data_IF_806886296381
#
_entry.id   IF_806886296381
#
_cell.length_a   1.000
_cell.length_b   1.000
_cell.length_c   1.000
_cell.angle_alpha   90.00
_cell.angle_beta   90.00
_cell.angle_gamma   90.00
#
_symmetry.space_group_name_H-M   'P 1'
#
loop_
_entity.id
_entity.type
_entity.pdbx_description
1 polymer ?
#
# COMPACT_ATOMS: atom_id res chain seq x y z
N UNK A 1 14.81 -21.34 21.99
CA UNK A 1 13.33 -21.39 23.20
C UNK A 1 12.50 -22.04 22.48
N UNK A 2 12.35 -23.71 22.03
CA UNK A 2 11.19 -24.17 21.74
C UNK A 2 10.46 -24.60 22.32
N UNK A 3 8.77 -24.62 23.05
CA UNK A 3 8.10 -25.46 23.14
C UNK A 3 7.69 -27.22 22.53
N UNK A 4 7.41 -27.24 23.40
CA UNK A 4 7.26 -29.01 22.97
C UNK A 4 5.74 -29.79 23.67
N UNK A 5 5.07 -30.66 22.53
CA UNK A 5 4.26 -31.97 22.57
C UNK A 5 3.43 -31.18 23.45
N UNK A 6 1.65 -31.82 23.42
CA UNK A 6 1.00 -32.56 23.96
C UNK A 6 0.16 -33.86 22.98
N UNK A 7 0.62 -34.85 22.57
CA UNK A 7 -0.27 -35.94 21.68
C UNK A 7 -0.68 -36.91 22.33
N UNK A 8 -1.92 -36.16 23.53
CA UNK A 8 -2.39 -37.05 24.00
C UNK A 8 -3.99 -37.21 24.00
N UNK A 9 -4.59 -37.87 23.08
CA UNK A 9 -6.04 -37.83 22.45
C UNK A 9 -6.02 -39.07 21.88
N UNK A 10 -5.33 -40.23 21.99
CA UNK A 10 -5.75 -41.39 21.28
C UNK A 10 -6.96 -42.67 22.32
N UNK A 11 -7.60 -43.27 21.95
CA UNK A 11 -7.90 -44.50 22.90
C UNK A 11 -9.46 -44.38 24.11
N UNK A 12 -10.35 -43.80 22.67
CA UNK A 12 -12.16 -44.32 23.38
C UNK A 12 -12.39 -44.94 22.07
N UNK A 13 -12.08 -45.89 21.38
CA UNK A 13 -12.74 -47.07 21.50
C UNK A 13 -13.94 -47.25 21.79
N UNK A 14 -14.76 -47.85 20.63
CA UNK A 14 -15.92 -49.25 20.91
C UNK A 14 -16.70 -49.23 21.87
N UNK A 15 -17.52 -48.59 21.31
CA UNK A 15 -18.90 -48.78 21.35
C UNK A 15 -19.32 -48.52 19.85
N UNK A 16 -19.15 -49.25 18.50
CA UNK A 16 -19.96 -50.40 18.47
C UNK A 16 -21.24 -50.73 19.27
N UNK A 17 -21.92 -50.94 18.11
CA UNK A 17 -23.26 -52.07 18.06
C UNK A 17 -24.04 -50.77 19.59
N UNK A 18 -25.00 -50.35 18.64
CA UNK A 18 -26.55 -50.70 18.18
C UNK A 18 -27.02 -50.21 16.76
N UNK A 19 -27.18 -50.66 15.82
CA UNK A 19 -27.91 -50.95 15.43
C UNK A 19 -29.65 -49.78 15.33
N UNK A 20 -28.74 -49.13 14.40
CA UNK A 20 -29.80 -48.71 13.41
C UNK A 20 -29.04 -48.34 12.25
N UNK A 21 -28.47 -49.05 11.77
CA UNK A 21 -28.17 -48.96 10.17
C UNK A 21 -29.75 -49.49 9.45
N UNK A 22 -30.47 -48.17 9.35
CA UNK A 22 -31.45 -47.65 8.68
C UNK A 22 -30.48 -47.56 7.46
N UNK A 23 -30.96 -48.93 6.53
CA UNK A 23 -30.56 -48.54 5.22
C UNK A 23 -31.68 -47.68 4.55
N UNK A 24 -31.81 -46.39 5.15
CA UNK A 24 -32.15 -45.10 4.56
C UNK A 24 -31.00 -45.08 3.15
N UNK A 25 -30.81 -45.86 1.88
CA UNK A 25 -30.94 -45.64 0.61
C UNK A 25 -32.11 -45.07 0.57
N UNK A 26 -32.31 -43.45 0.61
CA UNK A 26 -33.57 -42.58 0.02
C UNK A 26 -33.75 -43.19 -1.34
N UNK A 27 -34.84 -43.80 -1.64
CA UNK A 27 -35.23 -44.18 -2.83
C UNK A 27 -34.43 -43.18 -4.07
N UNK A 28 -33.72 -43.61 -4.60
CA UNK A 28 -33.07 -42.67 -5.75
C UNK A 28 -34.23 -42.60 -7.17
N UNK A 29 -34.69 -41.19 -6.80
CA UNK A 29 -35.40 -40.58 -7.34
C UNK A 29 -34.80 -40.41 -8.74
N UNK A 30 -34.74 -40.96 -9.74
CA UNK A 30 -34.49 -40.69 -10.90
C UNK A 30 -35.07 -40.40 -11.86
N UNK A 31 -35.42 -39.22 -11.12
CA UNK A 31 -36.12 -38.11 -12.16
C UNK A 31 -35.04 -37.62 -12.92
N UNK A 32 -35.35 -37.55 -14.53
CA UNK A 32 -34.09 -37.72 -15.24
C UNK A 32 -33.97 -35.73 -15.26
N UNK A 33 -33.17 -35.62 -15.68
CA UNK A 33 -32.86 -34.00 -16.26
C UNK A 33 -33.25 -33.52 -17.04
N UNK A 34 -34.51 -32.63 -16.80
CA UNK A 34 -34.91 -32.10 -17.65
C UNK A 34 -34.20 -31.08 -18.37
N UNK A 35 -34.12 -30.63 -19.50
CA UNK A 35 -33.44 -30.15 -20.36
C UNK A 35 -33.11 -28.58 -20.04
N UNK A 36 -34.52 -27.82 -19.37
CA UNK A 36 -34.75 -26.69 -18.54
C UNK A 36 -33.77 -26.39 -17.47
N UNK A 37 -33.92 -27.65 -16.70
CA UNK A 37 -33.31 -27.50 -15.41
C UNK A 37 -31.40 -27.53 -15.35
N UNK A 38 -31.20 -28.11 -16.59
CA UNK A 38 -29.54 -27.79 -17.02
C UNK A 38 -29.49 -26.22 -17.65
N UNK A 39 -30.03 -25.71 -18.31
CA UNK A 39 -30.01 -24.33 -18.78
C UNK A 39 -30.63 -22.99 -17.86
N UNK A 40 -31.21 -23.55 -16.96
CA UNK A 40 -31.73 -22.65 -15.70
C UNK A 40 -30.08 -22.56 -14.56
N UNK A 41 -29.55 -23.82 -14.52
CA UNK A 41 -28.29 -24.20 -13.49
C UNK A 41 -27.60 -23.15 -14.54
N UNK A 42 -26.90 -23.48 -15.53
CA UNK A 42 -26.41 -22.93 -16.34
C UNK A 42 -26.42 -21.41 -16.33
N UNK A 43 -27.37 -21.06 -16.48
CA UNK A 43 -27.53 -19.17 -16.77
C UNK A 43 -27.56 -18.84 -14.94
N UNK A 44 -27.17 -19.18 -14.06
CA UNK A 44 -27.57 -18.86 -12.72
C UNK A 44 -26.15 -18.86 -12.54
N UNK A 45 -25.30 -20.25 -12.88
CA UNK A 45 -23.72 -20.22 -12.53
C UNK A 45 -22.70 -18.97 -13.42
N UNK A 46 -23.20 -18.55 -14.69
CA UNK A 46 -22.93 -17.45 -15.50
C UNK A 46 -23.07 -16.56 -14.91
N UNK A 47 -24.50 -15.76 -14.12
CA UNK A 47 -24.58 -14.72 -12.95
C UNK A 47 -23.40 -14.54 -12.42
N UNK A 48 -23.68 -15.65 -11.33
CA UNK A 48 -22.10 -15.79 -10.38
C UNK A 48 -21.29 -15.77 -10.96
N UNK A 49 -20.13 -16.18 -11.80
CA UNK A 49 -19.16 -16.06 -12.23
C UNK A 49 -18.71 -14.97 -12.36
N UNK A 50 -20.12 -14.24 -13.22
CA UNK A 50 -19.62 -13.01 -13.50
C UNK A 50 -19.46 -11.76 -12.36
N UNK A 51 -20.15 -12.11 -11.22
CA UNK A 51 -20.49 -11.32 -10.04
C UNK A 51 -19.04 -11.58 -9.61
N UNK A 52 -18.43 -12.61 -9.29
CA UNK A 52 -17.14 -12.90 -8.68
C UNK A 52 -16.17 -12.43 -9.35
N UNK A 53 -16.11 -12.03 -10.87
CA UNK A 53 -14.79 -11.62 -11.34
C UNK A 53 -15.25 -10.50 -11.21
N UNK A 54 -15.84 -9.39 -11.16
CA UNK A 54 -16.53 -8.31 -11.34
C UNK A 54 -15.59 -7.51 -10.00
N UNK A 55 -15.95 -8.42 -8.90
CA UNK A 55 -15.43 -7.99 -7.35
C UNK A 55 -14.44 -7.91 -7.24
N UNK A 56 -13.48 -9.33 -8.04
CA UNK A 56 -12.06 -9.37 -8.13
C UNK A 56 -11.27 -8.21 -9.36
N UNK A 57 -11.72 -8.27 -9.71
CA UNK A 57 -11.37 -7.10 -10.70
C UNK A 57 -11.24 -5.50 -10.07
N UNK A 58 -12.52 -5.54 -9.44
CA UNK A 58 -12.55 -3.53 -8.87
C UNK A 58 -11.31 -3.56 -7.90
N UNK A 59 -11.58 -4.66 -6.53
CA UNK A 59 -10.76 -5.29 -5.27
C UNK A 59 -9.34 -4.95 -6.05
N UNK A 60 -8.47 -5.47 -7.55
CA UNK A 60 -7.33 -5.30 -7.80
C UNK A 60 -7.18 -3.87 -8.15
N UNK A 61 -7.86 -3.40 -8.89
CA UNK A 61 -7.60 -2.19 -9.39
C UNK A 61 -7.41 -1.03 -8.48
N UNK A 62 -8.25 -1.56 -7.01
CA UNK A 62 -7.91 -0.63 -5.70
C UNK A 62 -6.49 -1.01 -5.48
N UNK A 63 -6.39 -2.09 -4.92
CA UNK A 63 -4.66 -2.53 -4.20
C UNK A 63 -4.08 -2.04 -4.98
N UNK A 64 -4.08 -1.66 -6.66
CA UNK A 64 -2.81 -1.01 -6.98
C UNK A 64 -2.59 0.38 -6.54
N UNK A 65 -3.67 0.99 -6.41
CA UNK A 65 -4.21 2.70 -6.25
C UNK A 65 -3.18 2.86 -4.76
N UNK A 66 -3.47 1.67 -3.95
CA UNK A 66 -3.14 2.03 -2.62
C UNK A 66 -2.36 1.57 -2.37
N UNK A 67 -1.14 0.67 -3.05
CA UNK A 67 0.39 0.40 -3.06
C UNK A 67 0.85 1.36 -3.37
N UNK A 68 0.58 2.59 -4.61
CA UNK A 68 0.49 3.60 -4.89
C UNK A 68 1.45 4.35 -4.22
N UNK A 69 -0.17 5.02 -3.79
CA UNK A 69 0.04 5.94 -2.31
C UNK A 69 0.75 5.55 -1.23
N UNK A 70 0.76 4.21 -0.80
CA UNK A 70 2.04 4.20 0.44
C UNK A 70 3.08 4.14 -0.05
N UNK A 71 3.50 3.78 -0.92
CA UNK A 71 4.91 4.24 -2.22
C UNK A 71 5.31 5.88 -2.11
N UNK A 72 4.66 6.51 -2.64
CA UNK A 72 4.48 8.02 -2.84
C UNK A 72 4.92 8.65 -1.33
N UNK A 73 3.83 7.95 -0.45
CA UNK A 73 3.86 8.43 0.81
C UNK A 73 5.24 8.31 1.73
N UNK A 74 5.75 6.97 1.14
CA UNK A 74 7.21 6.72 1.98
C UNK A 74 8.05 7.41 1.32
N UNK A 75 7.90 7.85 0.55
CA UNK A 75 9.25 8.96 -0.25
C UNK A 75 9.34 10.23 0.34
N UNK A 76 7.91 10.56 0.58
CA UNK A 76 7.81 11.97 1.14
C UNK A 76 8.23 11.97 2.49
N UNK A 77 7.86 11.04 3.31
CA UNK A 77 8.57 10.96 4.54
C UNK A 77 9.93 10.46 4.60
N UNK A 78 10.53 9.96 3.72
CA UNK A 78 11.98 10.05 3.64
C UNK A 78 12.62 11.29 3.40
N UNK A 79 12.47 12.10 2.57
CA UNK A 79 12.05 13.64 2.24
C UNK A 79 12.62 14.27 3.39
N UNK A 80 11.26 14.21 4.08
CA UNK A 80 10.27 14.90 5.35
C UNK A 80 11.90 14.39 6.61
N UNK A 81 12.55 13.38 6.73
CA UNK A 81 13.68 13.17 7.75
C UNK A 81 14.97 13.54 7.24
N UNK A 82 14.98 13.65 5.88
CA UNK A 82 16.31 13.85 5.41
C UNK A 82 16.15 15.47 5.68
N UNK A 83 15.17 16.67 5.73
CA UNK A 83 14.69 17.85 5.98
C UNK A 83 15.56 17.55 7.33
N UNK A 84 14.64 17.20 8.37
CA UNK A 84 15.01 16.93 9.82
C UNK A 84 16.33 17.24 10.08
N UNK A 85 17.11 16.05 9.31
CA UNK A 85 18.83 16.06 9.47
C UNK A 85 19.41 17.55 9.24
N UNK A 86 19.08 18.17 8.60
CA UNK A 86 19.16 19.05 7.78
C UNK A 86 19.11 20.61 9.13
N UNK A 87 17.94 20.38 9.79
CA UNK A 87 17.52 21.27 10.73
C UNK A 87 18.51 20.84 11.81
N UNK A 88 18.77 19.75 12.52
CA UNK A 88 19.28 19.58 13.40
C UNK A 88 21.13 19.62 13.51
N UNK A 89 21.34 20.27 12.34
CA UNK A 89 22.96 20.13 12.10
C UNK A 89 24.02 20.94 12.87
N UNK A 90 24.49 21.11 14.12
CA UNK A 90 25.75 21.39 14.30
C UNK A 90 26.20 22.47 13.50
N UNK A 91 26.53 24.00 13.59
CA UNK A 91 26.99 24.53 12.90
C UNK A 91 28.50 24.44 13.00
N UNK A 92 29.42 23.50 13.74
CA UNK A 92 30.78 23.10 13.15
C UNK A 92 30.84 22.69 11.84
N UNK A 93 31.90 23.46 10.94
CA UNK A 93 32.39 23.24 9.59
C UNK A 93 33.08 22.44 9.87
N UNK A 94 32.91 21.11 9.57
CA UNK A 94 33.53 20.07 9.09
C UNK A 94 33.26 19.56 7.86
N UNK A 95 34.32 19.51 6.90
CA UNK A 95 34.47 18.99 5.47
C UNK A 95 33.16 17.90 5.04
N UNK A 96 32.14 18.73 4.16
CA UNK A 96 31.12 17.58 3.79
C UNK A 96 29.73 17.83 4.82
N UNK A 97 29.85 18.73 6.10
CA UNK A 97 29.05 19.16 6.70
C UNK A 97 28.12 19.60 5.79
N UNK A 98 26.31 19.63 6.50
CA UNK A 98 25.52 20.22 5.38
C UNK A 98 25.75 21.78 6.34
N UNK A 99 26.50 22.40 5.81
CA UNK A 99 26.64 23.97 6.30
C UNK A 99 25.29 24.62 5.61
N UNK A 100 25.86 26.09 5.31
CA UNK A 100 24.54 27.08 4.67
C UNK A 100 24.81 27.25 3.62
N UNK A 101 25.31 26.41 3.07
CA UNK A 101 25.64 26.17 1.24
C UNK A 101 25.20 24.53 1.28
N UNK A 102 24.64 23.83 1.48
CA UNK A 102 24.40 22.09 1.19
C UNK A 102 23.07 22.64 -0.05
N UNK A 103 23.22 21.62 -1.01
CA UNK A 103 22.00 21.77 -1.62
C UNK A 103 21.24 20.81 -1.51
N UNK A 104 20.11 19.96 -1.80
CA UNK A 104 19.42 18.72 -1.74
C UNK A 104 19.90 18.18 -3.04
N UNK A 105 20.48 17.02 -3.12
CA UNK A 105 20.41 16.68 -4.59
C UNK A 105 19.42 16.46 -5.39
N UNK A 106 19.85 16.12 -6.57
CA UNK A 106 18.23 16.37 -7.47
C UNK A 106 17.50 17.86 -7.76
N UNK A 107 17.80 18.78 -6.63
CA UNK A 107 16.75 19.96 -6.62
C UNK A 107 17.61 20.79 -7.76
N UNK A 108 16.15 21.44 -7.97
CA UNK A 108 16.42 22.63 -9.42
C UNK A 108 16.38 24.25 -9.28
N UNK A 109 16.53 24.02 -7.91
CA UNK A 109 16.43 25.67 -7.34
C UNK A 109 17.54 26.28 -7.25
N UNK A 110 19.00 24.89 -7.29
CA UNK A 110 19.94 25.80 -7.02
C UNK A 110 20.15 26.64 -5.70
N UNK A 111 19.62 26.61 -4.64
CA UNK A 111 19.86 27.66 -3.47
C UNK A 111 20.19 26.53 -2.15
N UNK A 112 20.10 26.78 -0.48
CA UNK A 112 20.40 26.10 0.05
C UNK A 112 18.85 25.36 0.53
N UNK A 113 18.88 24.07 0.56
CA UNK A 113 17.89 22.94 0.78
C UNK A 113 17.15 23.74 1.82
N UNK A 114 16.56 24.49 2.92
CA UNK A 114 15.92 25.28 3.69
C UNK A 114 15.67 26.60 3.05
N UNK A 115 16.11 27.13 2.05
CA UNK A 115 15.77 28.38 1.45
C UNK A 115 13.87 28.57 1.36
N UNK A 116 13.39 30.24 1.67
CA UNK A 116 12.47 30.58 1.20
C UNK A 116 12.42 30.92 -0.19
N UNK A 117 13.46 31.07 -0.68
CA UNK A 117 13.11 32.46 -1.96
C UNK A 117 12.43 30.57 -3.24
N UNK A 118 12.47 30.06 -3.22
CA UNK A 118 11.88 29.00 -4.56
C UNK A 118 11.10 28.07 -3.99
N UNK A 119 10.89 27.17 -4.74
CA UNK A 119 10.35 25.69 -4.86
C UNK A 119 10.99 24.71 -5.19
N UNK A 120 11.86 24.17 -4.22
CA UNK A 120 12.33 23.02 -4.59
C UNK A 120 11.97 21.88 -4.95
N UNK A 121 12.19 21.76 -6.74
CA UNK A 121 11.89 20.70 -7.32
C UNK A 121 12.76 19.13 -7.12
N UNK A 122 12.36 18.21 -6.27
CA UNK A 122 13.08 17.52 -6.21
C UNK A 122 12.33 15.88 -6.87
N UNK A 123 11.64 15.65 -7.61
CA UNK A 123 10.99 14.65 -8.29
C UNK A 123 12.29 13.91 -8.99
N UNK A 124 13.02 14.72 -9.12
CA UNK A 124 14.37 13.06 -9.73
C UNK A 124 14.63 11.98 -8.35
N UNK A 125 14.28 12.33 -7.27
CA UNK A 125 14.71 11.65 -6.40
C UNK A 125 13.40 10.12 -6.06
N UNK A 126 12.38 10.46 -7.05
CA UNK A 126 11.36 9.64 -6.72
C UNK A 126 11.87 8.69 -8.10
N UNK A 127 11.14 7.02 -7.43
CA UNK A 127 11.43 5.98 -8.57
C UNK A 127 11.31 6.12 -9.96
N UNK A 128 11.80 5.61 -11.05
CA UNK A 128 11.96 5.91 -12.35
C UNK A 128 10.30 5.51 -12.62
N UNK A 129 9.96 4.28 -11.70
CA UNK A 129 8.39 4.05 -11.98
C UNK A 129 7.65 4.88 -11.99
N UNK A 130 7.51 5.25 -10.98
CA UNK A 130 6.66 6.76 -10.05
C UNK A 130 6.63 7.60 -11.39
N UNK A 131 7.74 7.99 -11.61
CA UNK A 131 7.60 9.34 -12.52
C UNK A 131 7.24 9.30 -14.31
N UNK A 132 7.31 7.80 -14.41
CA UNK A 132 7.05 7.60 -16.12
C UNK A 132 5.06 7.79 -16.00
N UNK A 133 4.63 7.77 -17.19
CA UNK A 133 3.56 7.35 -17.43
C UNK A 133 3.01 5.47 -17.34
N UNK A 134 2.11 5.47 -16.57
CA UNK A 134 1.19 6.49 -16.10
C UNK A 134 0.74 7.14 -15.00
N UNK A 135 2.00 7.33 -14.00
CA UNK A 135 1.72 7.69 -13.01
C UNK A 135 2.05 8.96 -13.33
N UNK A 136 3.18 9.33 -13.72
CA UNK A 136 3.84 10.76 -13.88
C UNK A 136 3.86 11.60 -12.62
N UNK A 137 4.32 11.26 -11.62
CA UNK A 137 4.84 11.86 -10.19
C UNK A 137 5.19 12.70 -10.05
N UNK A 138 5.30 13.89 -9.53
CA UNK A 138 6.16 14.88 -9.34
C UNK A 138 5.91 14.96 -7.34
N UNK A 139 7.17 15.23 -7.12
CA UNK A 139 7.24 15.67 -5.76
C UNK A 139 8.30 16.74 -5.60
N UNK A 140 7.87 18.20 -4.79
CA UNK A 140 8.16 18.91 -4.04
C UNK A 140 8.30 19.38 -3.11
N UNK A 141 8.90 20.82 -2.70
CA UNK A 141 8.42 21.44 -1.37
C UNK A 141 8.59 22.68 -1.33
N UNK A 142 8.58 23.39 -0.59
CA UNK A 142 8.63 24.59 0.10
C UNK A 142 9.02 25.43 1.27
N UNK A 143 9.78 26.20 1.91
CA UNK A 143 10.19 26.65 2.98
C UNK A 143 9.33 27.82 3.21
N UNK A 144 8.91 27.98 4.45
CA UNK A 144 8.42 29.33 5.04
C UNK A 144 9.03 29.27 6.51
N UNK A 145 9.18 30.76 6.59
CA UNK A 145 9.33 31.02 8.03
C UNK A 145 8.61 31.52 9.00
N UNK A 146 8.25 31.15 9.88
CA UNK A 146 6.87 31.67 10.89
C UNK A 146 7.73 31.87 12.56
N UNK A 147 7.16 33.14 13.01
CA UNK A 147 7.40 33.74 14.14
C UNK A 147 7.18 32.21 15.31
N UNK A 148 8.09 32.10 16.17
CA UNK A 148 7.44 31.19 17.21
C UNK A 148 8.21 31.33 18.43
N UNK A 149 7.74 32.16 19.19
CA UNK A 149 8.39 32.64 20.99
C UNK A 149 9.03 34.07 20.36
N UNK A 150 10.36 33.62 21.34
CA UNK A 150 11.23 34.85 21.04
C UNK A 150 12.30 34.45 19.70
N UNK A 151 11.90 33.40 18.78
CA UNK A 151 12.63 32.85 17.41
C UNK A 151 11.58 32.94 16.25
N UNK A 152 12.68 32.83 15.17
CA UNK A 152 11.85 32.18 14.12
C UNK A 152 11.96 30.74 13.95
N UNK A 153 11.16 29.74 13.54
CA UNK A 153 11.61 28.91 12.66
C UNK A 153 10.81 27.93 11.35
N UNK A 154 11.46 27.44 10.64
CA UNK A 154 11.43 27.06 9.06
C UNK A 154 10.40 26.15 8.91
N UNK A 155 9.06 26.54 8.29
CA UNK A 155 8.39 24.83 8.56
C UNK A 155 8.39 24.99 6.87
N UNK A 156 8.36 23.47 6.37
CA UNK A 156 8.43 22.62 4.85
C UNK A 156 7.05 22.39 4.83
N UNK A 157 6.86 22.60 3.98
CA UNK A 157 5.48 22.20 3.21
C UNK A 157 6.03 21.31 2.25
N UNK A 158 5.82 19.64 2.29
CA UNK A 158 5.75 18.88 1.31
C UNK A 158 4.96 18.80 0.21
N UNK A 159 4.78 18.93 -1.39
CA UNK A 159 3.97 18.78 -2.06
C UNK A 159 4.57 17.61 -3.09
N UNK A 160 3.21 16.46 -3.19
CA UNK A 160 3.73 15.59 -3.92
C UNK A 160 2.21 15.58 -4.63
N UNK A 161 2.44 15.29 -5.78
CA UNK A 161 1.15 15.33 -7.32
C UNK A 161 1.46 14.20 -8.09
N UNK A 162 0.43 13.89 -8.31
CA UNK A 162 0.37 12.62 -9.54
C UNK A 162 -0.66 12.52 -10.60
N UNK A 163 -0.83 12.14 -11.50
CA UNK A 163 -1.61 12.29 -12.62
C UNK A 163 -2.07 10.65 -12.42
N UNK A 164 -3.41 10.35 -12.25
CA UNK A 164 -4.30 9.01 -12.32
C UNK A 164 -4.56 8.68 -14.07
N UNK A 165 -3.94 7.53 -14.80
CA UNK A 165 -4.49 7.47 -16.02
C UNK A 165 -6.09 7.13 -15.99
N UNK A 166 -6.70 7.64 -16.87
CA UNK A 166 -8.08 8.23 -17.14
C UNK A 166 -8.84 6.32 -17.19
#
# INVERSE_FOLDING_TARGET
MHPQTDDRGKIRLRDQRRKSEINLNPPRNDRGFTLIEVVIATMLMAVGVTAVFSVALTARYRMNRNLLKSRMSQEARRLSDDLKNFVTYDSTIVDGAPGSAWRLPDDQCSQWALSEYCVHDVTGRLPGDLRKAPVSASLAYSVSVEPRGHGYVRKVDIQMRWTEPE
#
